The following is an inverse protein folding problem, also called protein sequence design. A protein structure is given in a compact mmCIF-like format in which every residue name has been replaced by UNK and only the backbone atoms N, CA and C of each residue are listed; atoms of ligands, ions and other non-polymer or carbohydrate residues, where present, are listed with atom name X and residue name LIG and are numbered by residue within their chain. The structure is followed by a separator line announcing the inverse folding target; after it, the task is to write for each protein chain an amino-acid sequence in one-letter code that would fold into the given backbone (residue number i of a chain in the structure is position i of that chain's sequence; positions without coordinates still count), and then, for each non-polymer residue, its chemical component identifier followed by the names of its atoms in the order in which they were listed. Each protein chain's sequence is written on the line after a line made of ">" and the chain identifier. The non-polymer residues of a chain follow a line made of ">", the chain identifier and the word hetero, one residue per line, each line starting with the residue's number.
data_IF_698279234355
#
_entry.id   IF_698279234355
#
_cell.length_a   1.000
_cell.length_b   1.000
_cell.length_c   1.000
_cell.angle_alpha   90.00
_cell.angle_beta   90.00
_cell.angle_gamma   90.00
#
_symmetry.space_group_name_H-M   'P 1'
#
loop_
_entity.id
_entity.type
_entity.pdbx_description
1 polymer ?
#
# COMPACT_ATOMS: atom_id res chain seq x y z
N UNK A 1 -34.42 -57.61 10.86
CA UNK A 1 -33.31 -56.16 10.38
C UNK A 1 -32.49 -56.23 10.88
N UNK A 2 -31.09 -56.26 10.86
CA UNK A 2 -30.25 -56.26 12.06
C UNK A 2 -30.35 -54.05 11.66
N UNK A 3 -29.83 -53.15 12.87
CA UNK A 3 -30.15 -51.78 13.07
C UNK A 3 -28.71 -51.62 12.69
N UNK A 4 -28.28 -51.36 11.87
CA UNK A 4 -26.78 -50.71 11.34
C UNK A 4 -26.19 -49.63 11.93
N UNK A 5 -25.29 -49.83 12.33
CA UNK A 5 -24.39 -48.62 13.36
C UNK A 5 -24.21 -47.66 11.92
N UNK A 6 -24.81 -46.75 12.34
CA UNK A 6 -24.15 -45.59 11.32
C UNK A 6 -23.22 -45.13 12.17
N UNK A 7 -21.49 -44.74 11.58
CA UNK A 7 -20.85 -44.27 11.83
C UNK A 7 -20.65 -43.12 11.48
N UNK A 8 -21.47 -41.76 12.57
CA UNK A 8 -21.10 -40.64 12.69
C UNK A 8 -19.59 -40.23 12.44
N UNK A 9 -19.27 -40.27 11.66
CA UNK A 9 -17.65 -39.53 11.54
C UNK A 9 -17.61 -38.05 10.91
N UNK A 10 -17.99 -37.25 13.00
CA UNK A 10 -17.88 -36.21 12.19
C UNK A 10 -16.55 -35.66 11.73
N UNK A 11 -16.36 -34.89 10.44
CA UNK A 11 -15.30 -34.90 10.18
C UNK A 11 -14.64 -33.87 10.52
N UNK A 12 -12.92 -34.59 10.82
CA UNK A 12 -12.19 -33.89 11.64
C UNK A 12 -12.33 -32.27 11.56
N UNK A 13 -12.15 -31.56 12.73
CA UNK A 13 -12.22 -30.35 12.52
C UNK A 13 -11.27 -30.01 11.64
N UNK A 14 -11.61 -29.27 10.22
CA UNK A 14 -10.18 -28.49 9.60
C UNK A 14 -9.13 -27.86 10.54
N UNK A 15 -7.93 -28.13 10.82
CA UNK A 15 -7.19 -27.60 11.55
C UNK A 15 -6.81 -25.91 10.38
N UNK A 16 -7.50 -25.03 10.91
CA UNK A 16 -7.45 -23.58 10.40
C UNK A 16 -6.08 -23.67 10.22
N UNK A 17 -5.18 -23.59 9.28
CA UNK A 17 -4.09 -23.21 9.09
C UNK A 17 -3.86 -21.31 9.51
N UNK A 18 -3.15 -20.99 10.28
CA UNK A 18 -2.80 -19.69 10.59
C UNK A 18 -1.69 -19.10 10.03
N UNK A 19 -0.90 -19.63 9.39
CA UNK A 19 0.52 -19.73 8.41
C UNK A 19 0.60 -20.71 8.06
N UNK A 20 1.68 -20.78 6.99
CA UNK A 20 2.21 -22.12 6.07
C UNK A 20 2.80 -23.12 7.12
N UNK A 21 2.42 -24.11 7.38
CA UNK A 21 3.41 -24.91 8.54
C UNK A 21 4.52 -25.30 7.89
N UNK A 22 4.77 -25.79 6.71
CA UNK A 22 6.24 -26.17 5.69
C UNK A 22 7.18 -24.97 6.52
N UNK A 23 6.71 -23.78 6.14
CA UNK A 23 7.68 -22.65 6.59
C UNK A 23 7.98 -22.50 7.87
N UNK A 24 7.48 -22.66 8.85
CA UNK A 24 7.19 -22.45 9.97
C UNK A 24 8.20 -23.47 10.92
N UNK A 25 9.84 -22.60 11.34
CA UNK A 25 10.98 -23.18 12.07
C UNK A 25 10.80 -22.52 13.44
N UNK A 26 10.68 -23.74 14.10
CA UNK A 26 11.51 -23.96 15.50
C UNK A 26 12.51 -23.12 15.82
N UNK A 27 12.95 -21.86 16.74
CA UNK A 27 13.67 -21.54 17.85
C UNK A 27 14.31 -22.43 18.18
N UNK A 28 15.45 -23.16 18.04
CA UNK A 28 16.35 -23.71 19.22
C UNK A 28 16.54 -23.05 20.86
N UNK A 29 15.98 -24.57 21.57
CA UNK A 29 16.20 -24.22 22.57
C UNK A 29 14.49 -23.55 23.64
N UNK A 30 14.60 -24.35 24.56
CA UNK A 30 13.17 -23.95 25.64
C UNK A 30 13.36 -22.44 25.86
N UNK A 31 12.48 -21.36 25.95
CA UNK A 31 12.55 -20.26 26.59
C UNK A 31 12.04 -20.22 28.02
N UNK A 32 12.40 -20.04 29.21
CA UNK A 32 11.24 -19.46 30.52
C UNK A 32 10.70 -18.47 30.04
N UNK A 33 8.98 -18.89 30.09
CA UNK A 33 7.99 -17.86 30.26
C UNK A 33 8.04 -17.10 31.86
N UNK A 34 7.92 -15.48 31.11
CA UNK A 34 7.40 -14.83 32.17
C UNK A 34 5.84 -14.66 32.02
N UNK A 35 5.23 -15.41 33.36
CA UNK A 35 4.13 -15.48 33.81
C UNK A 35 3.43 -14.63 34.62
N UNK A 36 4.06 -13.68 34.60
CA UNK A 36 3.43 -12.06 35.18
C UNK A 36 2.79 -11.45 34.90
N UNK A 37 1.89 -11.52 35.25
CA UNK A 37 -0.14 -10.75 34.93
C UNK A 37 -0.35 -12.03 34.05
N UNK A 38 0.13 -13.01 33.96
CA UNK A 38 -1.21 -14.41 33.18
C UNK A 38 -1.89 -14.76 34.29
N UNK A 39 -2.59 -15.47 33.56
CA UNK A 39 -3.89 -16.03 35.03
C UNK A 39 -3.26 -17.54 34.92
N UNK A 40 -3.11 -18.10 36.17
CA UNK A 40 -2.63 -19.49 35.97
C UNK A 40 -3.62 -20.32 35.54
N UNK A 41 -3.40 -21.43 35.65
CA UNK A 41 -4.33 -22.51 34.87
C UNK A 41 -5.02 -22.10 33.13
N UNK A 42 -5.17 -20.90 32.66
CA UNK A 42 -5.02 -20.41 31.25
C UNK A 42 -4.50 -20.83 30.60
N UNK A 43 -4.33 -21.00 29.24
CA UNK A 43 -4.06 -21.11 27.95
C UNK A 43 -3.66 -20.55 26.90
N UNK A 44 -1.80 -20.15 26.61
CA UNK A 44 -1.46 -19.14 25.59
C UNK A 44 -1.92 -20.42 23.98
N UNK A 45 -2.62 -19.11 23.09
CA UNK A 45 -2.46 -20.20 22.17
C UNK A 45 -1.43 -20.05 21.40
N UNK A 46 -1.46 -20.69 20.01
CA UNK A 46 -0.21 -20.64 19.21
C UNK A 46 -0.55 -19.49 19.04
N UNK A 47 1.27 -18.86 18.10
CA UNK A 47 1.40 -17.91 17.75
C UNK A 47 0.85 -16.42 18.48
N UNK A 48 0.93 -16.99 19.66
CA UNK A 48 0.79 -15.35 20.75
C UNK A 48 2.26 -15.34 20.26
N UNK A 49 2.21 -13.62 20.48
CA UNK A 49 3.50 -12.34 20.24
C UNK A 49 4.47 -12.88 21.42
N UNK A 50 5.54 -12.53 21.34
CA UNK A 50 6.33 -13.29 22.53
C UNK A 50 7.99 -12.07 22.34
N UNK A 51 7.93 -11.49 23.03
CA UNK A 51 9.63 -10.82 23.19
C UNK A 51 10.68 -11.83 23.52
N UNK A 52 11.29 -12.32 22.76
CA UNK A 52 12.34 -13.37 23.44
C UNK A 52 13.75 -13.12 23.63
N UNK A 53 14.34 -13.18 25.40
CA UNK A 53 15.91 -12.22 25.33
C UNK A 53 16.73 -13.84 24.85
N UNK A 54 17.37 -14.01 23.98
CA UNK A 54 18.37 -14.75 23.33
C UNK A 54 19.27 -15.39 23.85
N UNK A 55 19.69 -14.69 24.67
CA UNK A 55 21.12 -14.77 25.49
C UNK A 55 20.62 -15.17 27.23
N UNK A 56 19.66 -14.59 28.04
CA UNK A 56 19.11 -15.10 29.27
C UNK A 56 18.02 -16.17 28.69
N UNK A 57 17.94 -16.38 27.37
CA UNK A 57 16.68 -17.66 27.68
C UNK A 57 15.63 -17.93 28.12
N UNK A 58 14.96 -15.59 28.24
CA UNK A 58 13.25 -15.85 28.88
C UNK A 58 12.36 -15.25 27.94
N UNK A 59 11.39 -15.18 28.11
CA UNK A 59 10.42 -15.31 26.84
C UNK A 59 9.36 -14.17 27.75
N UNK A 60 8.69 -13.12 27.03
CA UNK A 60 7.48 -12.05 27.75
C UNK A 60 7.40 -12.23 27.05
N UNK A 61 5.39 -12.29 27.29
CA UNK A 61 3.90 -12.26 26.77
C UNK A 61 4.03 -10.80 25.95
N UNK A 62 4.09 -10.24 24.98
CA UNK A 62 3.52 -9.23 24.13
C UNK A 62 2.21 -8.87 24.08
N UNK A 63 1.73 -8.49 24.94
CA UNK A 63 0.15 -8.10 25.15
C UNK A 63 -0.41 -7.12 24.31
N UNK A 64 -1.53 -7.95 23.54
CA UNK A 64 -2.16 -6.92 22.53
C UNK A 64 -3.72 -6.70 22.27
N UNK A 65 -4.09 -5.78 22.44
CA UNK A 65 -5.42 -5.75 22.92
C UNK A 65 -5.74 -5.02 21.27
N UNK A 66 -7.06 -5.87 20.58
CA UNK A 66 -7.53 -5.05 19.35
C UNK A 66 -9.29 -4.47 19.90
N UNK A 67 -9.16 -3.40 19.28
CA UNK A 67 -10.28 -2.97 19.56
C UNK A 67 -11.47 -3.06 18.55
N UNK A 68 -12.50 -3.60 19.42
CA UNK A 68 -13.46 -4.17 18.97
C UNK A 68 -15.04 -3.18 18.07
N UNK A 69 -15.12 -1.75 18.76
CA UNK A 69 -16.12 -1.03 19.09
C UNK A 69 -15.17 -0.03 18.91
N UNK A 70 -15.45 1.45 18.12
CA UNK A 70 -14.80 2.68 17.97
C UNK A 70 -14.78 3.22 19.21
N UNK A 71 -13.82 3.70 19.89
CA UNK A 71 -13.65 4.69 20.70
C UNK A 71 -13.58 6.08 20.39
N UNK A 72 -14.46 6.82 20.81
CA UNK A 72 -14.59 8.48 20.41
C UNK A 72 -14.24 9.02 21.80
N UNK A 73 -13.44 9.84 21.52
CA UNK A 73 -12.74 10.68 22.70
C UNK A 73 -13.87 11.78 22.79
N UNK A 74 -13.57 12.61 24.40
CA UNK A 74 -14.49 13.41 24.62
C UNK A 74 -15.02 13.15 26.30
N UNK A 75 -14.48 12.67 26.96
CA UNK A 75 -14.58 11.75 28.62
C UNK A 75 -15.31 10.71 28.54
N UNK A 76 -14.68 10.19 27.11
CA UNK A 76 -15.42 8.32 27.38
C UNK A 76 -14.09 7.73 28.10
N UNK A 77 -14.89 6.98 29.01
CA UNK A 77 -13.70 6.01 30.32
C UNK A 77 -14.14 4.84 29.61
N UNK A 78 -15.01 4.13 28.45
CA UNK A 78 -15.18 2.72 28.07
C UNK A 78 -14.73 2.43 26.73
N UNK A 79 -13.70 1.31 26.84
CA UNK A 79 -13.42 0.78 25.81
C UNK A 79 -13.72 -0.72 25.71
N UNK A 80 -14.29 -1.45 24.69
CA UNK A 80 -14.47 -2.67 23.82
C UNK A 80 -13.04 -2.83 23.35
N UNK A 81 -13.35 -3.90 23.34
CA UNK A 81 -11.73 -4.95 23.18
C UNK A 81 -12.62 -6.59 22.48
N UNK A 82 -11.39 -7.02 21.30
CA UNK A 82 -11.74 -8.27 21.42
C UNK A 82 -11.78 -9.37 22.00
N UNK A 83 -12.58 -10.82 22.48
CA UNK A 83 -12.27 -11.31 23.83
C UNK A 83 -10.68 -11.55 23.50
N UNK A 84 -11.17 -13.00 24.51
CA UNK A 84 -9.52 -13.18 25.28
C UNK A 84 -8.09 -12.70 25.08
N UNK A 85 -8.44 -11.45 25.29
CA UNK A 85 -7.07 -10.38 24.82
C UNK A 85 -6.85 -10.98 26.65
N UNK A 86 -5.30 -10.83 26.74
CA UNK A 86 -4.69 -10.84 27.66
C UNK A 86 -4.53 -9.82 28.87
N UNK A 87 -5.53 -8.87 28.59
CA UNK A 87 -5.66 -7.72 29.21
C UNK A 87 -5.78 -8.00 30.72
N UNK A 88 -5.25 -6.84 31.72
CA UNK A 88 -5.44 -6.88 33.43
C UNK A 88 -5.55 -5.60 33.75
N UNK A 89 -6.20 -6.03 35.11
CA UNK A 89 -6.12 -4.34 35.86
C UNK A 89 -5.09 -3.71 36.03
N UNK A 90 -4.78 -2.77 35.83
CA UNK A 90 -3.85 -1.87 36.45
C UNK A 90 -2.79 -1.78 35.06
N UNK A 91 -3.26 -2.24 34.18
CA UNK A 91 -2.15 -2.07 32.91
C UNK A 91 -2.31 -1.22 32.11
N UNK A 92 -1.39 -0.26 31.77
CA UNK A 92 -1.15 0.73 30.68
C UNK A 92 -1.47 0.68 29.20
N UNK A 93 -2.60 1.41 28.86
CA UNK A 93 -2.59 0.76 27.27
C UNK A 93 -1.81 2.02 26.38
N UNK A 94 -1.54 1.59 25.00
CA UNK A 94 -1.02 2.77 24.41
C UNK A 94 -0.46 2.73 22.85
N UNK A 95 -1.03 3.87 22.44
CA UNK A 95 -0.80 3.34 20.40
C UNK A 95 0.39 4.07 19.83
N UNK A 96 1.80 5.09 20.98
CA UNK A 96 2.51 5.17 20.33
C UNK A 96 2.77 6.99 20.40
N UNK A 97 1.17 7.62 20.96
CA UNK A 97 1.28 8.90 21.32
C UNK A 97 0.49 8.89 22.64
N UNK A 98 -0.59 8.29 22.82
CA UNK A 98 -2.08 8.48 24.21
C UNK A 98 -1.87 7.12 24.72
N UNK A 99 -2.11 7.38 25.71
CA UNK A 99 -2.57 6.29 26.75
C UNK A 99 -3.73 6.12 28.10
N UNK A 100 -3.56 4.61 28.75
CA UNK A 100 -4.92 5.07 29.61
C UNK A 100 -4.84 3.75 30.46
N UNK A 101 -4.47 3.99 31.66
CA UNK A 101 -4.48 2.77 32.67
C UNK A 101 -6.10 2.09 32.64
N UNK A 102 -6.13 0.87 32.78
CA UNK A 102 -7.24 -0.20 32.76
C UNK A 102 -7.79 -0.15 34.15
N UNK A 103 -8.72 0.51 35.15
CA UNK A 103 -9.22 0.31 36.17
C UNK A 103 -10.45 -1.03 36.51
N UNK A 104 -11.28 -1.90 35.28
CA UNK A 104 -11.46 -2.70 35.47
C UNK A 104 -12.23 -3.48 34.01
N UNK A 105 -12.23 -4.44 34.60
CA UNK A 105 -12.62 -5.43 33.04
C UNK A 105 -13.88 -6.63 33.18
N UNK A 106 -14.95 -5.83 32.71
CA UNK A 106 -16.15 -6.62 32.51
C UNK A 106 -15.94 -7.41 31.60
N UNK A 107 -16.08 -8.75 31.50
CA UNK A 107 -15.78 -10.62 30.39
C UNK A 107 -16.86 -10.98 30.29
N UNK A 108 -18.26 -10.17 31.03
CA UNK A 108 -19.82 -11.09 31.53
C UNK A 108 -20.17 -11.13 29.24
N UNK A 109 -20.09 -10.39 28.16
CA UNK A 109 -20.15 -10.20 27.27
C UNK A 109 -19.62 -11.45 26.27
N UNK A 110 -20.29 -12.04 25.20
CA UNK A 110 -19.71 -12.88 24.98
C UNK A 110 -18.69 -12.53 23.34
N UNK A 111 -18.95 -11.01 22.85
CA UNK A 111 -18.68 -11.17 21.74
C UNK A 111 -17.80 -10.09 22.21
N UNK A 112 -17.27 -9.22 23.00
CA UNK A 112 -16.29 -8.21 23.57
C UNK A 112 -15.91 -8.68 25.31
N UNK A 113 -14.76 -7.95 25.61
CA UNK A 113 -14.83 -7.58 27.03
C UNK A 113 -14.74 -6.20 26.79
N UNK A 114 -15.63 -5.36 27.75
CA UNK A 114 -15.36 -4.00 28.37
C UNK A 114 -13.83 -3.43 29.72
N UNK A 115 -13.43 -2.48 28.86
CA UNK A 115 -12.36 -1.69 29.85
C UNK A 115 -12.97 -0.62 30.47
N UNK A 116 -12.81 -0.09 31.82
CA UNK A 116 -12.98 0.98 32.18
C UNK A 116 -11.54 1.34 32.44
N UNK A 117 -11.69 2.76 31.89
CA UNK A 117 -9.98 3.27 31.68
C UNK A 117 -10.30 4.37 32.59
N UNK A 118 -9.11 4.55 33.71
CA UNK A 118 -8.62 5.47 34.47
C UNK A 118 -9.24 6.85 34.42
N UNK A 119 -8.81 7.20 32.49
CA UNK A 119 -8.92 8.64 32.04
C UNK A 119 -9.74 8.14 31.04
N UNK A 120 -10.11 9.63 29.45
CA UNK A 120 -10.30 9.38 28.32
C UNK A 120 -8.77 8.83 27.80
N UNK A 121 -9.07 8.29 26.69
CA UNK A 121 -7.62 7.44 26.02
C UNK A 121 -6.68 8.84 25.46
N UNK A 122 -7.69 10.23 25.30
CA UNK A 122 -7.16 11.13 24.75
C UNK A 122 -7.22 11.00 23.36
N UNK A 123 -7.37 10.10 22.49
CA UNK A 123 -7.75 10.16 20.47
C UNK A 123 -9.04 9.17 20.55
N UNK A 124 -9.56 9.38 19.36
CA UNK A 124 -10.69 8.41 18.90
C UNK A 124 -9.62 7.51 18.20
N UNK A 125 -10.15 6.19 18.39
CA UNK A 125 -9.56 4.88 18.43
C UNK A 125 -10.54 3.99 17.59
N UNK A 126 -10.21 3.95 16.41
CA UNK A 126 -11.16 2.85 15.43
C UNK A 126 -11.14 1.48 15.65
N UNK A 127 -11.99 0.71 15.27
CA UNK A 127 -11.85 -0.33 14.95
C UNK A 127 -11.14 -1.31 14.47
N UNK A 128 -10.60 -2.33 14.95
CA UNK A 128 -9.31 -3.21 14.50
C UNK A 128 -7.85 -2.51 15.04
N UNK A 129 -8.20 -1.45 15.76
CA UNK A 129 -6.76 -0.83 15.97
C UNK A 129 -5.87 -1.99 16.92
N UNK A 130 -5.06 -2.11 16.73
CA UNK A 130 -4.43 -2.88 17.66
C UNK A 130 -3.45 -2.35 18.83
N UNK A 131 -3.71 -2.29 20.23
CA UNK A 131 -3.17 -1.42 21.36
C UNK A 131 -1.94 -2.08 22.02
N UNK A 132 -1.43 -1.68 22.21
CA UNK A 132 -0.04 -2.26 23.24
C UNK A 132 -0.15 -2.16 24.92
N UNK A 133 0.27 -2.90 25.54
CA UNK A 133 0.52 -2.85 26.95
C UNK A 133 1.83 -1.81 26.85
N UNK A 134 1.70 -0.54 27.70
CA UNK A 134 2.98 0.45 27.55
C UNK A 134 3.63 0.27 28.82
N UNK A 135 4.82 1.07 28.72
CA UNK A 135 5.73 1.53 29.96
C UNK A 135 5.21 2.19 31.07
N UNK A 136 3.98 3.10 30.48
CA UNK A 136 3.86 4.47 31.03
C UNK A 136 2.89 4.69 31.26
N UNK A 137 1.60 5.74 31.59
CA UNK A 137 0.35 5.97 31.22
C UNK A 137 0.02 6.70 30.32
N UNK A 138 1.00 7.70 29.70
CA UNK A 138 1.03 8.07 28.38
C UNK A 138 1.47 7.36 27.27
N UNK A 139 1.56 5.98 26.97
CA UNK A 139 0.96 5.10 26.40
C UNK A 139 2.08 5.29 25.15
N UNK A 140 3.18 5.75 24.99
CA UNK A 140 4.06 6.27 23.84
C UNK A 140 5.17 5.02 23.83
N UNK A 141 5.47 4.26 24.39
CA UNK A 141 6.49 3.42 24.36
C UNK A 141 5.67 2.28 25.11
N UNK A 142 5.78 0.39 23.87
CA UNK A 142 5.09 -0.26 24.13
C UNK A 142 6.36 -0.97 24.90
N UNK A 143 5.90 -1.88 26.18
CA UNK A 143 6.48 -2.57 27.65
C UNK A 143 7.88 -3.46 26.98
N UNK A 144 7.03 -4.17 25.96
CA UNK A 144 8.03 -5.05 25.04
C UNK A 144 7.47 -5.21 23.63
N UNK A 145 8.45 -5.62 22.82
CA UNK A 145 8.26 -5.96 21.28
C UNK A 145 8.43 -7.29 20.63
N UNK A 146 7.49 -7.51 20.47
CA UNK A 146 7.88 -9.03 20.09
C UNK A 146 8.88 -9.16 18.82
N UNK A 147 9.81 -10.38 18.86
CA UNK A 147 10.80 -10.68 18.09
C UNK A 147 10.48 -12.52 17.57
N UNK A 148 9.32 -13.10 18.33
CA UNK A 148 8.94 -14.39 18.15
C UNK A 148 7.54 -14.00 17.91
N UNK A 149 6.85 -15.90 17.99
CA UNK A 149 5.86 -16.32 18.27
C UNK A 149 5.90 -17.48 18.92
N UNK A 150 4.82 -17.76 19.58
CA UNK A 150 4.72 -18.83 20.00
C UNK A 150 4.47 -20.11 19.28
N UNK A 151 5.24 -21.30 19.53
CA UNK A 151 5.28 -22.41 18.24
C UNK A 151 3.81 -23.08 18.84
N UNK A 152 3.56 -23.48 19.89
CA UNK A 152 2.31 -24.43 20.64
C UNK A 152 1.51 -23.83 21.62
N UNK A 153 0.67 -24.20 21.48
CA UNK A 153 -0.55 -23.79 22.95
C UNK A 153 0.12 -24.27 24.16
N UNK A 154 0.25 -23.80 24.98
CA UNK A 154 0.95 -23.60 26.22
C UNK A 154 0.01 -23.23 27.06
N UNK A 155 -0.12 -23.96 28.39
CA UNK A 155 -0.82 -23.55 30.13
C UNK A 155 -0.01 -23.07 30.46
N UNK A 156 -0.40 -22.03 31.35
CA UNK A 156 0.27 -20.83 32.22
C UNK A 156 -0.11 -21.87 33.79
N UNK A 157 1.28 -22.57 33.76
CA UNK A 157 1.13 -22.93 35.30
C UNK A 157 2.29 -22.23 36.25
N UNK A 158 1.66 -22.12 37.64
CA UNK A 158 1.74 -21.14 38.61
C UNK A 158 3.76 -21.43 39.06
N UNK A 159 4.38 -22.61 38.00
CA UNK A 159 5.59 -22.85 38.61
C UNK A 159 6.31 -22.32 37.06
N UNK A 160 7.33 -23.00 36.64
CA UNK A 160 8.42 -22.56 35.89
C UNK A 160 7.72 -22.85 34.55
N UNK A 161 7.53 -22.18 33.59
CA UNK A 161 7.24 -22.86 32.17
C UNK A 161 7.87 -22.51 30.89
N UNK A 162 8.15 -23.91 30.72
CA UNK A 162 9.29 -23.66 29.48
C UNK A 162 8.19 -23.31 28.14
N UNK A 163 8.74 -22.73 26.88
CA UNK A 163 8.03 -22.46 25.95
C UNK A 163 8.72 -22.73 24.62
N UNK A 164 8.37 -23.21 23.48
CA UNK A 164 8.76 -23.30 22.58
C UNK A 164 8.60 -22.17 21.50
N UNK A 165 9.44 -21.33 20.80
CA UNK A 165 9.11 -19.76 19.89
C UNK A 165 9.30 -20.83 18.28
N UNK A 166 8.79 -19.94 17.62
CA UNK A 166 8.90 -19.75 16.37
C UNK A 166 10.32 -18.57 15.90
N UNK A 167 10.74 -18.78 15.26
CA UNK A 167 11.71 -18.44 14.35
C UNK A 167 11.67 -17.55 12.87
N UNK A 168 10.21 -18.30 12.44
CA UNK A 168 9.96 -17.84 10.93
C UNK A 168 8.94 -18.42 10.44
N UNK A 169 7.66 -17.95 10.10
CA UNK A 169 6.89 -18.30 9.12
C UNK A 169 6.33 -17.68 8.46
N UNK A 170 5.75 -18.33 7.47
CA UNK A 170 5.29 -17.07 6.22
C UNK A 170 4.03 -17.15 5.82
N UNK A 171 3.06 -16.58 4.84
CA UNK A 171 2.01 -17.01 4.70
C UNK A 171 0.79 -16.82 5.83
N UNK A 172 1.04 -15.45 6.97
CA UNK A 172 0.49 -15.74 7.81
C UNK A 172 -0.88 -14.83 7.81
N UNK A 173 -1.67 -15.23 8.26
CA UNK A 173 -3.41 -14.68 8.02
C UNK A 173 -3.52 -14.02 9.29
N UNK A 174 -3.67 -12.59 9.47
CA UNK A 174 -3.77 -11.73 10.71
C UNK A 174 -5.21 -11.97 11.40
N UNK A 175 -5.76 -12.27 10.43
CA UNK A 175 -7.28 -12.04 10.77
C UNK A 175 -7.93 -13.61 11.37
N UNK A 176 -7.16 -14.81 11.11
CA UNK A 176 -7.34 -15.91 11.63
C UNK A 176 -6.14 -16.04 12.53
N UNK A 177 -5.47 -15.49 13.64
CA UNK A 177 -5.24 -15.22 14.80
C UNK A 177 -5.81 -15.05 16.07
N UNK A 178 -4.75 -15.64 17.08
CA UNK A 178 -5.88 -15.68 17.83
C UNK A 178 -5.66 -14.49 18.95
N UNK A 179 -4.43 -14.30 18.52
CA UNK A 179 -3.76 -13.02 19.33
C UNK A 179 -3.06 -12.01 18.39
N UNK A 180 -3.70 -11.02 18.18
CA UNK A 180 -3.20 -9.68 17.20
C UNK A 180 -1.92 -9.44 17.44
N UNK A 181 -1.13 -9.16 16.39
CA UNK A 181 0.58 -8.27 16.12
C UNK A 181 0.36 -6.79 15.90
N UNK A 182 0.96 -5.75 17.00
CA UNK A 182 0.78 -4.33 16.77
C UNK A 182 1.63 -3.93 15.20
N UNK A 183 1.92 -3.14 14.64
CA UNK A 183 2.89 -3.11 13.39
C UNK A 183 4.10 -3.06 13.96
N UNK A 184 4.56 -2.20 15.24
CA UNK A 184 5.81 -2.54 15.67
C UNK A 184 6.39 -3.78 16.08
N UNK A 185 5.67 -4.59 16.15
CA UNK A 185 6.33 -6.11 16.29
C UNK A 185 6.47 -6.98 14.93
N UNK A 186 5.46 -6.70 13.94
CA UNK A 186 5.65 -6.68 12.61
C UNK A 186 7.15 -6.48 12.02
N UNK A 187 6.96 -5.13 12.26
CA UNK A 187 8.45 -4.37 11.71
C UNK A 187 9.52 -4.98 12.77
N UNK A 188 9.41 -5.76 13.84
CA UNK A 188 10.77 -6.13 14.65
C UNK A 188 10.79 -7.98 14.16
N UNK A 189 9.76 -8.30 13.53
CA UNK A 189 10.05 -9.55 13.03
C UNK A 189 10.62 -9.92 11.80
N UNK A 190 11.34 -9.81 11.05
CA UNK A 190 11.89 -9.77 9.64
C UNK A 190 11.61 -11.40 8.85
N UNK A 191 11.54 -12.08 9.78
CA UNK A 191 11.14 -13.55 9.28
C UNK A 191 9.77 -14.14 9.52
N UNK A 192 8.74 -13.31 9.55
CA UNK A 192 7.08 -13.27 9.24
C UNK A 192 6.81 -12.17 8.11
N UNK A 193 6.10 -13.19 7.56
CA UNK A 193 5.68 -12.65 6.17
C UNK A 193 3.88 -12.55 6.77
N UNK A 194 3.73 -11.56 7.69
CA UNK A 194 2.44 -11.04 7.38
C UNK A 194 1.15 -11.06 6.05
N UNK A 195 0.79 -11.49 5.26
CA UNK A 195 -0.26 -11.55 4.33
C UNK A 195 -1.07 -10.08 4.70
N UNK A 196 -1.03 -9.14 3.89
CA UNK A 196 -2.26 -8.06 4.66
C UNK A 196 -3.65 -9.25 4.61
N UNK A 197 -4.62 -8.41 5.45
CA UNK A 197 -5.65 -9.18 5.83
C UNK A 197 -6.79 -8.32 4.39
N UNK A 198 -6.36 -9.28 3.27
CA UNK A 198 -6.86 -9.18 1.64
C UNK A 198 -5.76 -7.80 1.20
N UNK A 199 -5.30 -7.93 -0.15
CA UNK A 199 -5.47 -6.20 -0.67
C UNK A 199 -6.51 -6.12 -0.70
N UNK A 200 -7.37 -5.45 -0.31
CA UNK A 200 -8.54 -4.88 -0.05
C UNK A 200 -7.97 -3.54 0.41
N UNK A 201 -7.34 -2.37 -0.27
CA UNK A 201 -7.16 -1.30 -0.04
C UNK A 201 -8.02 -0.81 1.30
N UNK A 202 -7.51 -0.78 2.68
CA UNK A 202 -8.42 -0.44 3.93
C UNK A 202 -10.10 0.08 3.63
N UNK A 203 -10.79 -0.37 4.08
CA UNK A 203 -12.28 -0.08 3.78
C UNK A 203 -12.35 1.50 4.33
N UNK A 204 -12.27 2.59 3.18
CA UNK A 204 -12.23 3.96 3.38
C UNK A 204 -11.50 4.86 2.95
N UNK A 205 -10.30 4.01 2.77
CA UNK A 205 -9.36 4.40 1.68
C UNK A 205 -9.16 4.46 0.34
N UNK A 206 -9.81 5.63 -0.07
CA UNK A 206 -9.24 5.47 -1.46
C UNK A 206 -8.40 6.43 -1.55
N UNK A 207 -7.17 6.06 -2.17
CA UNK A 207 -5.96 6.58 -2.75
C UNK A 207 -6.65 7.51 -3.74
N UNK A 208 -7.21 8.32 -3.93
CA UNK A 208 -7.41 9.47 -4.72
C UNK A 208 -6.27 10.20 -5.23
N UNK A 209 -5.38 9.48 -6.19
CA UNK A 209 -3.94 10.37 -6.88
C UNK A 209 -4.36 11.82 -6.97
N UNK A 210 -3.44 12.57 -6.23
CA UNK A 210 -3.80 13.75 -6.51
C UNK A 210 -3.55 14.38 -8.30
N UNK A 211 -3.90 15.21 -8.40
CA UNK A 211 -3.57 15.91 -9.53
C UNK A 211 -2.33 16.34 -9.66
N UNK A 212 -1.31 15.87 -10.62
CA UNK A 212 0.36 16.65 -10.93
C UNK A 212 0.52 17.81 -10.74
N UNK A 213 1.03 18.37 -10.06
CA UNK A 213 1.94 19.82 -10.14
C UNK A 213 2.87 19.90 -9.94
N UNK A 214 3.80 21.39 -10.08
CA UNK A 214 5.14 21.69 -10.09
C UNK A 214 5.59 21.14 -8.72
N UNK A 215 4.44 20.97 -7.52
CA UNK A 215 4.97 20.85 -6.28
C UNK A 215 4.12 19.70 -5.65
N UNK A 216 3.61 18.75 -6.37
CA UNK A 216 2.78 17.40 -5.80
C UNK A 216 2.80 16.70 -6.79
N UNK A 217 3.19 15.54 -6.38
CA UNK A 217 3.37 14.26 -6.72
C UNK A 217 2.17 13.40 -7.57
N UNK A 218 1.34 13.93 -8.85
CA UNK A 218 0.29 13.01 -8.78
C UNK A 218 0.76 11.64 -9.47
N UNK A 219 1.45 10.99 -9.57
CA UNK A 219 2.14 10.15 -10.09
C UNK A 219 3.16 10.07 -10.91
N UNK A 220 3.74 11.34 -11.49
CA UNK A 220 4.70 12.30 -11.73
C UNK A 220 4.42 13.63 -11.34
N UNK A 221 5.72 14.22 -11.26
CA UNK A 221 5.80 15.84 -10.78
C UNK A 221 5.87 16.43 -12.12
N UNK A 222 5.20 17.56 -11.93
CA UNK A 222 5.25 18.74 -13.45
C UNK A 222 6.84 19.69 -12.83
N UNK A 223 6.68 21.00 -13.05
CA UNK A 223 7.40 21.48 -13.41
C UNK A 223 8.79 21.85 -14.05
N UNK A 224 9.38 21.01 -15.00
CA UNK A 224 10.34 20.92 -15.53
C UNK A 224 10.56 21.82 -16.48
N UNK A 225 11.76 22.52 -16.65
CA UNK A 225 12.03 23.62 -17.76
C UNK A 225 12.64 23.17 -18.31
N UNK A 226 12.09 23.44 -20.13
CA UNK A 226 12.37 23.30 -21.50
C UNK A 226 14.05 22.89 -20.89
N UNK A 227 14.78 22.27 -21.73
CA UNK A 227 16.20 21.91 -21.81
C UNK A 227 16.49 21.45 -23.14
N UNK A 228 16.60 21.76 -24.07
CA UNK A 228 17.25 21.48 -25.56
C UNK A 228 16.42 21.09 -25.85
N UNK A 229 16.35 19.78 -26.77
CA UNK A 229 15.06 19.10 -27.21
C UNK A 229 14.16 18.12 -26.48
N UNK A 230 14.45 18.50 -24.78
CA UNK A 230 13.56 17.60 -23.71
C UNK A 230 12.50 19.01 -23.28
N UNK A 231 11.37 18.63 -23.41
CA UNK A 231 9.69 19.33 -23.59
C UNK A 231 9.26 18.84 -22.28
N UNK A 232 8.47 19.90 -21.26
CA UNK A 232 8.11 19.77 -20.49
C UNK A 232 6.86 19.04 -20.44
N UNK A 233 6.01 18.09 -19.67
CA UNK A 233 4.90 17.71 -19.94
C UNK A 233 4.05 18.31 -19.38
N UNK A 234 2.79 19.01 -19.86
CA UNK A 234 1.67 19.92 -19.36
C UNK A 234 0.36 19.03 -19.15
N UNK A 235 -0.39 19.79 -18.51
CA UNK A 235 -1.32 19.12 -18.01
C UNK A 235 -2.80 19.94 -18.36
N UNK A 236 -4.00 19.49 -19.04
CA UNK A 236 -4.90 20.38 -19.80
C UNK A 236 -6.33 19.12 -20.16
N UNK A 237 -7.25 19.64 -18.77
CA UNK A 237 -8.53 18.85 -18.78
C UNK A 237 -8.29 17.38 -18.31
N UNK A 238 -7.70 17.16 -17.43
CA UNK A 238 -7.31 15.74 -16.98
C UNK A 238 -6.19 15.23 -18.04
N UNK A 239 -5.52 15.38 -19.06
CA UNK A 239 -5.19 14.94 -20.00
C UNK A 239 -3.42 15.43 -20.34
N UNK A 240 -2.21 14.76 -20.20
CA UNK A 240 -0.96 15.15 -20.55
C UNK A 240 -1.02 14.99 -21.86
N UNK A 241 -0.03 16.30 -22.14
CA UNK A 241 0.63 16.55 -23.49
C UNK A 241 1.75 17.18 -23.05
N UNK A 242 2.84 17.29 -24.56
CA UNK A 242 3.57 18.15 -24.56
C UNK A 242 4.02 18.88 -25.44
N UNK A 243 4.08 20.40 -25.06
CA UNK A 243 4.19 21.25 -26.83
C UNK A 243 5.18 21.61 -27.15
N UNK A 244 5.51 21.08 -28.10
CA UNK A 244 6.29 20.93 -29.35
C UNK A 244 6.72 22.07 -30.35
N UNK A 245 7.76 23.10 -29.87
CA UNK A 245 7.59 24.32 -31.14
C UNK A 245 8.25 23.69 -32.55
N UNK A 246 6.79 23.38 -33.11
CA UNK A 246 7.24 22.95 -34.46
C UNK A 246 7.18 24.39 -35.27
N UNK A 247 8.26 25.31 -36.08
CA UNK A 247 8.05 26.01 -37.29
C UNK A 247 7.93 25.54 -38.29
N UNK A 248 6.45 25.79 -38.83
CA UNK A 248 6.07 25.00 -40.31
C UNK A 248 6.70 26.08 -41.20
N UNK A 249 7.80 25.25 -41.32
CA UNK A 249 8.64 26.17 -43.05
C UNK A 249 8.38 25.89 -43.74
N UNK A 250 6.44 25.81 -44.25
CA UNK A 250 6.05 25.76 -45.45
C UNK A 250 6.56 27.09 -46.50
N UNK A 251 7.50 26.59 -47.39
CA UNK A 251 8.02 27.49 -48.19
C UNK A 251 7.14 27.91 -48.95
N UNK A 252 6.44 28.85 -48.69
CA UNK A 252 5.61 30.00 -49.62
C UNK A 252 6.51 29.98 -51.08
N UNK A 253 6.69 29.15 -51.73
CA UNK A 253 7.19 29.36 -53.13
C UNK A 253 6.54 31.08 -53.92
N UNK A 254 7.54 31.86 -53.84
CA UNK A 254 6.94 32.98 -55.01
C UNK A 254 7.26 32.60 -56.56
N UNK A 255 6.81 33.40 -57.80
CA UNK A 255 6.56 33.36 -59.04
C UNK A 255 8.28 34.04 -58.85
N UNK A 256 8.61 33.38 -60.28
CA UNK A 256 9.91 34.03 -60.45
C UNK A 256 10.15 35.12 -61.04
N UNK A 257 10.80 36.79 -60.63
CA UNK A 257 10.99 38.02 -61.10
C UNK A 257 12.08 38.08 -61.61
N UNK A 258 12.10 39.43 -62.18
CA UNK A 258 13.74 39.77 -62.84
C UNK A 258 14.71 40.26 -61.87
N UNK A 259 14.43 40.07 -60.29
CA UNK A 259 15.21 40.50 -59.32
C UNK A 259 15.79 39.22 -58.57
N UNK A 260 14.52 38.43 -58.35
CA UNK A 260 14.54 37.48 -57.11
C UNK A 260 14.50 35.76 -58.09
N UNK A 261 14.83 34.81 -57.54
CA UNK A 261 14.82 33.66 -57.82
C UNK A 261 13.43 33.11 -57.02
N UNK A 262 12.53 32.36 -58.31
CA UNK A 262 11.08 32.35 -57.72
C UNK A 262 10.75 30.35 -58.67
N UNK A 263 9.69 30.31 -58.32
CA UNK A 263 8.91 28.87 -59.08
C UNK A 263 8.68 30.16 -60.68
N UNK A 264 8.78 28.57 -61.60
CA UNK A 264 7.65 29.00 -63.05
C UNK A 264 6.83 27.55 -63.08
N UNK A 265 6.21 28.21 -64.32
CA UNK A 265 5.27 26.91 -64.57
C UNK A 265 5.47 26.34 -66.23
N UNK A 266 5.03 25.31 -65.72
CA UNK A 266 5.38 24.21 -67.42
C UNK A 266 4.44 25.12 -68.71
N UNK A 267 5.38 25.53 -69.45
CA UNK A 267 4.85 26.23 -70.84
C UNK A 267 4.26 24.58 -71.88
N UNK A 268 3.25 25.57 -72.16
CA UNK A 268 1.82 24.72 -73.33
C UNK A 268 3.00 24.31 -74.39
N UNK A 269 2.57 22.70 -74.69
CA UNK A 269 2.59 22.22 -75.77
C UNK A 269 3.06 22.95 -76.92
N UNK A 270 4.38 23.16 -77.56
CA UNK A 270 4.71 23.37 -78.70
C UNK A 270 5.21 22.47 -79.93
N UNK A 271 4.04 22.09 -80.95
CA UNK A 271 4.81 21.33 -81.98
C UNK A 271 6.17 21.40 -82.97
N UNK A 272 6.68 20.91 -82.82
CA UNK A 272 7.80 20.06 -83.61
C UNK A 272 8.03 20.90 -85.11
N UNK A 273 9.29 22.05 -85.76
CA UNK A 273 9.15 22.13 -87.15
C UNK A 273 9.27 22.11 -87.94
N UNK A 274 8.02 20.90 -88.60
CA UNK A 274 7.89 19.83 -89.64
C UNK A 274 7.21 20.91 -90.46
N UNK A 275 8.23 21.69 -90.89
CA UNK A 275 7.39 22.78 -91.86
C UNK A 275 6.49 23.78 -92.05
N UNK A 276 6.60 24.82 -92.48
CA UNK A 276 5.84 26.38 -92.05
C UNK A 276 6.41 27.60 -92.28
N UNK A 277 6.09 28.65 -91.94
CA UNK A 277 6.46 29.87 -91.74
C UNK A 277 7.41 29.77 -89.99
N UNK A 278 8.58 29.94 -90.12
CA UNK A 278 9.54 30.01 -89.20
C UNK A 278 9.02 31.07 -88.31
N UNK A 279 8.51 32.05 -88.65
CA UNK A 279 8.04 33.26 -87.71
C UNK A 279 6.99 33.33 -87.04
N UNK A 280 5.92 32.61 -87.36
CA UNK A 280 4.49 31.62 -86.82
C UNK A 280 5.03 30.83 -85.42
N UNK A 281 5.86 29.96 -85.82
CA UNK A 281 6.65 28.84 -85.00
C UNK A 281 7.37 29.34 -83.62
N UNK A 282 8.47 31.00 -83.86
CA UNK A 282 8.65 30.85 -83.15
C UNK A 282 7.88 32.41 -82.22
N UNK A 283 6.82 33.12 -82.33
CA UNK A 283 5.90 33.02 -82.08
C UNK A 283 5.05 32.51 -81.25
N UNK A 284 4.79 31.45 -81.39
CA UNK A 284 3.89 30.13 -80.69
C UNK A 284 4.91 29.84 -79.35
N UNK A 285 5.85 29.81 -79.64
CA UNK A 285 7.11 29.43 -78.47
C UNK A 285 7.02 30.74 -77.60
N UNK A 286 7.32 31.70 -78.21
CA UNK A 286 7.33 32.95 -77.54
C UNK A 286 6.31 33.34 -76.52
N UNK A 287 4.79 32.86 -76.81
CA UNK A 287 3.94 32.64 -76.29
C UNK A 287 3.55 31.85 -75.34
N UNK A 288 4.02 30.64 -75.83
CA UNK A 288 3.60 29.83 -74.39
C UNK A 288 4.87 29.84 -73.29
N UNK A 289 6.08 30.23 -73.49
CA UNK A 289 6.89 30.72 -72.51
C UNK A 289 6.52 32.32 -71.83
N UNK A 290 5.77 33.53 -72.23
CA UNK A 290 5.35 34.16 -71.53
C UNK A 290 4.07 34.03 -70.47
N UNK A 291 3.13 32.88 -71.44
CA UNK A 291 2.05 31.94 -70.58
C UNK A 291 2.52 31.89 -69.25
N UNK A 292 3.65 31.10 -69.44
CA UNK A 292 4.27 30.25 -68.27
C UNK A 292 4.59 31.22 -67.31
N UNK A 293 4.91 32.34 -67.62
CA UNK A 293 6.06 32.98 -66.58
C UNK A 293 7.67 33.27 -66.50
N UNK A 294 7.62 32.29 -67.92
CA UNK A 294 9.32 32.18 -67.78
C UNK A 294 10.05 32.88 -68.11
N UNK A 295 9.31 34.29 -69.10
CA UNK A 295 9.91 35.29 -69.57
C UNK A 295 8.86 36.56 -69.75
N UNK A 296 9.33 37.76 -69.25
CA UNK A 296 8.98 38.73 -69.06
C UNK A 296 7.47 38.80 -70.18
N UNK A 297 6.37 39.29 -69.73
CA UNK A 297 5.47 39.57 -70.95
C UNK A 297 5.48 40.94 -71.12
N UNK A 298 5.09 41.35 -71.97
CA UNK A 298 5.68 43.19 -72.82
C UNK A 298 4.94 44.18 -71.97
#
# INVERSE_FOLDING_TARGET
>A
MSAGYKYYMEPEPSIEERYDVSTGVRRRGPYKLDTTNLVAGSFLPSFTPIAADLVKKTAQVAIRVEVYEKFTTGSNTTLKIKKNSLAYVGMHLGNGSHGATINSIDKSDKAFDKLTLAADFGETVEVGTVLYEATAVSGTTPKVVANSALYGRVQVEEGVVLVALLMRAFEIEPTKLAMPFSDIDKANMPHFQFNAAGVQSPAGVSYELPEASDSVMGGIQLGFSQSGKKYPVALEGGKAYVEVPWTDNNTTYQAANSSTLGLVKQGAKVDDAAGGDEKDKINALLASLRAAGIIASK
#
